data_IF_730641547884
#
_entry.id   IF_730641547884
#
_cell.length_a   1.000
_cell.length_b   1.000
_cell.length_c   1.000
_cell.angle_alpha   90.00
_cell.angle_beta   90.00
_cell.angle_gamma   90.00
#
_symmetry.space_group_name_H-M   'P 1'
#
loop_
_entity.id
_entity.type
_entity.pdbx_description
1 polymer ?
#
# COMPACT_ATOMS: atom_id res chain seq x y z
N UNK A 1 -18.65 1.68 -13.47
CA UNK A 1 -19.42 0.77 -12.70
C UNK A 1 -20.56 0.70 -12.82
N UNK A 2 -21.39 -0.51 -13.14
CA UNK A 2 -22.97 -0.44 -13.16
C UNK A 2 -23.55 -1.52 -12.43
N UNK A 3 -24.93 -1.54 -11.89
CA UNK A 3 -25.31 -2.49 -11.41
C UNK A 3 -25.74 -3.23 -12.71
N UNK A 4 -27.09 -4.31 -12.34
CA UNK A 4 -27.52 -4.98 -14.18
C UNK A 4 -28.52 -4.18 -15.02
N UNK A 5 -27.72 -3.11 -15.55
CA UNK A 5 -28.11 -2.44 -16.52
C UNK A 5 -28.03 -2.71 -17.84
N UNK A 6 -28.93 -2.11 -19.06
CA UNK A 6 -28.45 -2.10 -20.20
C UNK A 6 -27.87 -1.18 -20.77
N UNK A 7 -26.70 -1.00 -20.72
CA UNK A 7 -25.88 0.28 -21.00
C UNK A 7 -25.37 0.40 -22.11
N UNK A 8 -25.44 1.28 -23.23
CA UNK A 8 -24.71 1.27 -24.72
C UNK A 8 -23.10 1.87 -24.25
N UNK A 9 -22.39 0.68 -23.59
CA UNK A 9 -20.87 0.45 -23.83
C UNK A 9 -20.39 1.28 -24.70
N UNK A 10 -20.58 0.73 -25.83
CA UNK A 10 -19.60 0.75 -27.33
C UNK A 10 -19.65 2.92 -27.68
N UNK A 11 -21.27 3.31 -27.51
CA UNK A 11 -21.23 4.93 -27.64
C UNK A 11 -20.33 5.21 -26.65
N UNK A 12 -20.51 4.70 -25.50
CA UNK A 12 -19.94 5.77 -24.01
C UNK A 12 -18.21 5.60 -24.49
N UNK A 13 -17.79 4.20 -24.85
CA UNK A 13 -16.40 4.46 -25.06
C UNK A 13 -15.82 5.30 -26.23
N UNK A 14 -16.84 5.01 -27.27
CA UNK A 14 -16.59 6.02 -28.69
C UNK A 14 -15.98 7.58 -27.96
N UNK A 15 -17.09 7.80 -27.37
CA UNK A 15 -17.21 9.72 -26.94
C UNK A 15 -15.96 9.81 -25.86
N UNK A 16 -15.46 8.77 -24.99
CA UNK A 16 -14.28 8.96 -24.23
C UNK A 16 -13.30 8.97 -25.25
N UNK A 17 -13.25 7.97 -26.13
CA UNK A 17 -12.24 8.15 -27.30
C UNK A 17 -11.75 9.41 -27.56
N UNK A 18 -13.23 10.24 -28.39
CA UNK A 18 -12.87 11.90 -28.87
C UNK A 18 -12.75 12.84 -28.25
N UNK A 19 -12.42 12.37 -27.14
CA UNK A 19 -11.94 13.50 -26.03
C UNK A 19 -11.21 14.32 -26.23
N UNK A 20 -10.74 15.68 -26.63
CA UNK A 20 -9.29 16.50 -26.38
C UNK A 20 -8.61 16.11 -25.55
N UNK A 21 -7.70 15.24 -24.66
CA UNK A 21 -7.28 15.69 -23.55
C UNK A 21 -5.88 15.33 -23.63
N UNK A 22 -5.30 16.10 -22.88
CA UNK A 22 -3.70 15.64 -22.49
C UNK A 22 -3.11 14.60 -22.23
N UNK A 23 -2.92 13.64 -23.50
CA UNK A 23 -2.71 12.00 -22.79
C UNK A 23 -3.51 11.23 -23.46
N UNK A 24 -3.62 10.40 -23.49
CA UNK A 24 -4.15 9.30 -23.82
C UNK A 24 -4.42 8.25 -22.69
N UNK A 25 -5.89 7.49 -23.47
CA UNK A 25 -6.17 5.89 -22.32
C UNK A 25 -5.55 5.14 -22.44
N UNK A 26 -4.74 4.60 -21.04
CA UNK A 26 -4.35 3.38 -20.84
C UNK A 26 -5.30 2.22 -21.18
N UNK A 27 -6.58 2.41 -20.58
CA UNK A 27 -7.66 1.55 -20.95
C UNK A 27 -8.63 1.82 -20.30
N UNK A 28 -10.01 1.07 -20.89
CA UNK A 28 -11.36 1.79 -19.98
C UNK A 28 -11.71 0.23 -20.39
N UNK A 29 -12.82 0.15 -19.02
CA UNK A 29 -12.64 -0.81 -18.49
C UNK A 29 -14.36 -0.98 -17.70
N UNK A 30 -15.44 -1.85 -18.25
CA UNK A 30 -16.19 -2.00 -17.50
C UNK A 30 -16.72 -2.79 -16.04
N UNK A 31 -17.07 -2.45 -14.96
CA UNK A 31 -16.75 -3.31 -13.92
C UNK A 31 -18.55 -3.91 -13.87
N UNK A 32 -18.95 -4.64 -13.85
CA UNK A 32 -20.36 -4.80 -13.10
C UNK A 32 -20.17 -5.47 -11.25
N UNK A 33 -20.74 -4.30 -10.91
CA UNK A 33 -20.65 -5.18 -9.03
C UNK A 33 -22.63 -4.54 -8.60
N UNK A 34 -22.79 -5.84 -8.20
CA UNK A 34 -24.24 -5.78 -7.43
C UNK A 34 -23.69 -5.94 -6.09
N UNK A 35 -22.38 -6.15 -5.34
CA UNK A 35 -22.67 -5.82 -4.10
C UNK A 35 -23.29 -4.44 -3.22
N UNK A 36 -24.24 -4.99 -2.50
CA UNK A 36 -24.83 -4.06 -1.43
C UNK A 36 -23.55 -2.89 -0.21
N UNK A 37 -22.34 -3.73 -0.25
CA UNK A 37 -21.03 -2.99 0.31
C UNK A 37 -20.48 -2.17 -0.45
N UNK A 38 -20.27 -1.08 0.32
CA UNK A 38 -19.39 -0.37 -0.92
C UNK A 38 -17.73 -0.66 -0.91
N UNK A 39 -17.28 -2.03 -1.43
CA UNK A 39 -16.25 -2.58 -1.48
C UNK A 39 -15.59 -2.78 -3.07
N UNK A 40 -14.67 -2.18 -3.20
CA UNK A 40 -13.96 -2.77 -4.71
C UNK A 40 -14.13 -4.01 -4.87
N UNK A 41 -15.08 -4.56 -5.90
CA UNK A 41 -15.25 -6.08 -5.81
C UNK A 41 -15.92 -6.00 -7.25
N UNK A 42 -16.00 -6.91 -7.79
CA UNK A 42 -16.32 -6.83 -9.21
C UNK A 42 -17.00 -8.30 -9.38
N UNK A 43 -18.54 -7.96 -9.87
CA UNK A 43 -18.67 -9.43 -10.16
C UNK A 43 -18.33 -10.15 -11.76
N UNK A 44 -18.11 -9.00 -12.51
CA UNK A 44 -17.51 -9.03 -13.97
C UNK A 44 -16.72 -8.23 -14.20
N UNK A 45 -15.24 -7.76 -14.67
CA UNK A 45 -14.45 -6.86 -15.02
C UNK A 45 -14.21 -7.23 -16.97
N UNK A 46 -14.67 -6.53 -17.87
CA UNK A 46 -14.41 -6.29 -19.13
C UNK A 46 -13.79 -4.79 -20.09
N UNK A 47 -12.68 -5.75 -20.58
CA UNK A 47 -11.99 -4.72 -21.14
C UNK A 47 -12.54 -4.14 -22.12
N UNK A 48 -13.02 -2.89 -22.41
CA UNK A 48 -13.38 -2.18 -23.85
C UNK A 48 -12.71 -1.47 -24.62
N UNK A 49 -11.45 -1.27 -24.10
CA UNK A 49 -10.27 -0.60 -24.55
C UNK A 49 -9.05 -0.65 -24.17
N UNK A 50 -7.95 -1.00 -25.02
CA UNK A 50 -6.96 -0.81 -24.13
C UNK A 50 -6.06 -1.87 -23.41
N UNK A 51 -5.52 -1.63 -22.16
CA UNK A 51 -4.98 -2.57 -21.22
C UNK A 51 -5.94 -2.66 -20.10
N UNK A 52 -5.93 -3.47 -18.75
CA UNK A 52 -5.96 -3.74 -17.52
C UNK A 52 -5.63 -2.68 -16.21
N UNK A 53 -4.23 -2.37 -16.94
CA UNK A 53 -3.47 -1.51 -16.16
C UNK A 53 -2.50 -0.14 -17.11
N UNK A 54 -2.07 0.41 -15.53
CA UNK A 54 -1.08 1.64 -16.17
C UNK A 54 0.31 1.14 -15.35
N UNK A 55 0.73 2.11 -15.75
CA UNK A 55 2.26 2.13 -14.84
C UNK A 55 2.01 3.72 -14.38
N UNK A 56 2.61 3.50 -13.14
CA UNK A 56 3.04 4.86 -12.31
C UNK A 56 4.54 4.71 -12.20
N UNK A 57 4.88 5.66 -11.97
CA UNK A 57 6.32 6.04 -11.03
C UNK A 57 6.80 6.76 -10.30
N UNK A 58 7.31 5.90 -9.09
CA UNK A 58 7.89 6.63 -7.90
C UNK A 58 8.91 6.30 -7.52
N UNK A 59 9.67 7.74 -6.94
CA UNK A 59 11.20 8.06 -6.37
C UNK A 59 11.98 7.24 -7.62
N UNK A 60 12.00 6.69 -8.83
CA UNK A 60 12.63 6.18 -10.02
C UNK A 60 12.17 4.50 -9.61
N UNK A 61 11.03 4.57 -9.16
CA UNK A 61 10.64 2.49 -9.33
C UNK A 61 9.85 2.98 -9.84
N UNK A 62 9.45 1.67 -10.81
CA UNK A 62 8.05 1.76 -11.68
C UNK A 62 7.58 0.60 -11.24
N UNK A 63 5.79 1.14 -11.04
CA UNK A 63 4.96 -0.02 -10.92
C UNK A 63 3.85 -0.16 -12.10
N UNK A 64 3.41 -1.00 -11.81
CA UNK A 64 2.02 -1.97 -12.70
C UNK A 64 1.17 -1.93 -11.68
N UNK A 65 -0.10 -0.96 -12.12
CA UNK A 65 -1.43 -0.78 -11.06
C UNK A 65 -2.30 -0.81 -12.18
N UNK A 66 -3.10 -2.39 -11.50
CA UNK A 66 -4.29 -2.98 -11.84
C UNK A 66 -5.89 -1.91 -11.43
N UNK A 67 -7.03 -2.40 -11.63
CA UNK A 67 -7.87 -1.82 -11.53
C UNK A 67 -8.76 -2.15 -9.69
N UNK A 68 -7.82 -3.09 -9.18
CA UNK A 68 -7.94 -3.61 -7.79
C UNK A 68 -7.12 -3.57 -7.11
N UNK A 69 -6.11 -2.98 -7.42
CA UNK A 69 -4.59 -2.74 -6.69
C UNK A 69 -5.47 -1.41 -6.16
N UNK A 70 -4.36 -1.44 -4.88
CA UNK A 70 -4.46 -0.18 -4.10
C UNK A 70 -3.12 0.36 -4.10
N UNK A 71 -3.45 2.19 -4.48
CA UNK A 71 -2.41 3.06 -4.77
C UNK A 71 -2.48 4.13 -4.89
N UNK A 72 -1.51 5.31 -3.81
CA UNK A 72 -1.76 6.06 -3.63
C UNK A 72 -2.02 6.72 -4.70
N UNK A 73 -3.15 7.75 -4.70
CA UNK A 73 -3.97 8.73 -5.45
C UNK A 73 -3.17 9.65 -6.12
N UNK A 74 -2.49 10.45 -5.01
CA UNK A 74 -1.73 11.46 -5.30
C UNK A 74 -0.07 11.33 -5.19
N UNK A 75 0.51 10.72 -6.44
CA UNK A 75 1.82 10.26 -6.47
C UNK A 75 2.68 10.89 -6.13
N UNK A 76 2.61 12.37 -6.15
CA UNK A 76 3.66 13.57 -5.84
C UNK A 76 3.56 13.71 -4.71
N UNK A 77 2.35 13.69 -3.49
CA UNK A 77 2.31 13.34 -1.98
C UNK A 77 2.91 12.18 -1.21
N UNK A 78 2.65 10.97 -2.12
CA UNK A 78 3.35 9.71 -1.66
C UNK A 78 5.00 9.76 -1.42
N UNK A 79 5.19 10.24 -2.67
CA UNK A 79 7.01 10.30 -2.92
C UNK A 79 7.46 11.22 -1.67
N UNK A 80 6.84 11.98 -1.22
CA UNK A 80 7.04 13.00 -0.02
C UNK A 80 6.99 12.29 0.84
N UNK A 81 6.02 11.46 1.23
CA UNK A 81 5.09 10.40 2.54
C UNK A 81 6.81 9.32 2.53
N UNK A 82 6.94 8.61 1.24
CA UNK A 82 7.31 7.87 1.39
C UNK A 82 8.83 8.06 1.96
N UNK A 83 9.77 9.33 0.77
CA UNK A 83 10.86 9.82 0.93
C UNK A 83 11.29 9.81 2.50
N UNK A 84 10.03 10.50 3.48
CA UNK A 84 10.22 10.93 4.67
C UNK A 84 10.29 9.74 5.45
N UNK A 85 9.33 8.70 5.20
CA UNK A 85 9.56 7.61 5.98
C UNK A 85 10.96 6.73 5.87
N UNK A 86 11.37 6.87 4.33
CA UNK A 86 13.20 6.05 4.20
C UNK A 86 14.17 7.27 4.66
N UNK A 87 13.78 8.45 5.01
CA UNK A 87 14.67 9.48 5.91
C UNK A 87 14.58 9.38 7.21
N UNK A 88 13.45 8.38 8.29
CA UNK A 88 13.24 8.12 9.37
C UNK A 88 14.00 6.84 9.38
N UNK A 89 13.84 6.00 8.65
CA UNK A 89 14.78 4.54 8.55
C UNK A 89 16.18 5.18 8.57
N UNK A 90 16.78 5.70 7.80
CA UNK A 90 18.12 5.85 7.39
C UNK A 90 18.86 4.84 6.66
N UNK A 91 19.92 4.49 6.99
CA UNK A 91 20.72 3.36 6.41
C UNK A 91 20.45 2.01 7.33
N UNK A 92 20.36 1.08 6.76
CA UNK A 92 19.85 -0.02 7.29
C UNK A 92 20.57 -1.40 6.29
N UNK A 93 20.99 -1.20 5.43
CA UNK A 93 21.94 -2.02 4.84
C UNK A 93 22.53 -3.58 5.11
N UNK A 94 22.94 -3.51 6.61
CA UNK A 94 22.45 -4.29 7.09
C UNK A 94 21.61 -4.97 7.86
N UNK A 95 20.13 -4.40 8.00
CA UNK A 95 19.15 -4.77 8.26
C UNK A 95 18.31 -5.71 7.75
N UNK A 96 17.30 -6.11 8.55
CA UNK A 96 16.14 -6.90 7.93
C UNK A 96 14.73 -6.01 8.69
N UNK A 97 14.28 -5.64 7.36
CA UNK A 97 12.95 -4.94 7.76
C UNK A 97 11.71 -5.34 7.23
N UNK A 98 10.33 -5.81 8.09
CA UNK A 98 9.31 -5.66 8.06
C UNK A 98 8.24 -4.49 7.57
N UNK A 99 7.86 -5.10 6.24
CA UNK A 99 6.97 -3.64 6.08
C UNK A 99 5.26 -4.44 6.09
N UNK A 100 4.61 -4.01 7.12
CA UNK A 100 3.44 -4.86 7.51
C UNK A 100 2.40 -4.63 7.73
N UNK A 101 1.26 -4.83 6.39
CA UNK A 101 -0.33 -4.02 5.83
C UNK A 101 0.61 -3.90 4.74
N UNK A 102 1.60 -4.37 3.89
CA UNK A 102 2.32 -3.80 2.54
C UNK A 102 1.38 -3.57 1.62
N UNK A 103 0.19 -3.97 0.99
CA UNK A 103 -0.44 -4.19 0.25
C UNK A 103 0.28 -4.43 -1.34
N UNK A 104 0.48 -3.33 -2.10
CA UNK A 104 1.28 -3.80 -3.23
C UNK A 104 2.74 -3.77 -3.09
N UNK A 105 3.45 -3.75 -2.19
CA UNK A 105 4.59 -3.48 -1.80
C UNK A 105 5.46 -2.34 -1.72
N UNK A 106 4.79 -1.13 -2.15
CA UNK A 106 4.93 -0.05 -2.51
C UNK A 106 6.38 0.32 -1.65
N UNK A 107 6.00 0.79 -0.14
CA UNK A 107 6.81 0.74 0.84
C UNK A 107 8.25 -0.45 0.82
N UNK A 108 7.81 -1.46 1.07
CA UNK A 108 8.98 -2.16 0.64
C UNK A 108 10.04 -2.26 0.01
N UNK A 109 9.52 -2.21 -1.75
CA UNK A 109 10.13 -1.29 -2.58
C UNK A 109 11.11 -0.39 -2.64
N UNK A 110 10.76 0.96 -1.68
CA UNK A 110 10.98 1.85 -1.41
C UNK A 110 12.30 1.88 -0.55
N UNK A 111 12.20 0.82 0.32
CA UNK A 111 13.49 1.02 0.93
C UNK A 111 14.06 -0.43 0.79
N UNK A 112 14.01 -1.27 -0.44
CA UNK A 112 14.83 -2.68 -0.35
C UNK A 112 16.33 -1.30 -1.00
N UNK A 113 16.64 -0.24 -1.13
CA UNK A 113 17.85 -0.09 -1.85
C UNK A 113 18.86 0.00 -0.40
N UNK A 114 17.71 0.66 0.43
CA UNK A 114 18.65 0.63 2.01
C UNK A 114 18.87 -0.33 2.84
N UNK A 115 18.10 -1.09 2.40
CA UNK A 115 18.12 -2.49 3.24
C UNK A 115 18.91 -3.57 3.26
N UNK A 116 19.29 -4.54 4.14
CA UNK A 116 19.77 -6.08 3.21
C UNK A 116 18.39 -7.06 2.92
N UNK A 117 17.61 -6.70 3.55
CA UNK A 117 16.17 -7.38 3.23
C UNK A 117 14.78 -6.71 4.03
N UNK A 118 13.78 -7.02 3.15
CA UNK A 118 12.28 -6.46 3.39
C UNK A 118 12.05 -7.82 3.40
N UNK A 119 10.76 -7.87 4.15
CA UNK A 119 9.72 -8.74 3.73
C UNK A 119 8.24 -7.93 4.27
N UNK A 120 7.24 -7.93 2.92
CA UNK A 120 6.47 -7.50 3.14
C UNK A 120 5.39 -8.46 3.24
N UNK A 121 3.97 -8.31 4.24
CA UNK A 121 3.22 -8.64 4.89
C UNK A 121 1.75 -8.29 4.45
N UNK A 122 1.02 -9.24 3.59
CA UNK A 122 -0.58 -8.40 3.48
C UNK A 122 -1.63 -9.68 3.13
N UNK A 123 -2.47 -9.38 3.47
CA UNK A 123 -3.75 -10.41 3.70
C UNK A 123 -3.89 -10.72 1.84
N UNK A 124 -4.32 -9.89 1.09
CA UNK A 124 -4.86 -9.87 -0.10
C UNK A 124 -3.85 -10.70 -0.63
N UNK A 125 -3.81 -11.88 -1.52
CA UNK A 125 -2.93 -12.65 -2.52
C UNK A 125 -2.57 -12.08 -3.93
N UNK A 126 -3.98 -11.10 -4.04
CA UNK A 126 -3.10 -10.74 -5.65
C UNK A 126 -2.53 -9.28 -5.18
N UNK A 127 -2.38 -8.59 -4.17
CA UNK A 127 -2.08 -7.20 -3.50
C UNK A 127 -0.48 -8.11 -3.73
N UNK A 128 -0.21 -9.28 -2.54
CA UNK A 128 1.41 -9.46 -2.67
C UNK A 128 1.57 -10.34 -3.99
N UNK A 129 0.98 -10.81 -5.15
CA UNK A 129 1.66 -10.97 -6.27
C UNK A 129 2.06 -10.02 -7.10
N UNK A 130 0.94 -8.72 -7.01
CA UNK A 130 1.44 -7.56 -7.87
C UNK A 130 2.70 -6.90 -7.01
N UNK A 131 3.21 -6.93 -5.99
CA UNK A 131 3.98 -6.50 -4.89
C UNK A 131 5.34 -7.71 -5.90
N UNK A 132 5.10 -8.73 -6.01
CA UNK A 132 6.46 -9.53 -6.59
C UNK A 132 6.80 -9.37 -7.78
N UNK A 133 5.92 -8.95 -8.63
CA UNK A 133 5.86 -8.36 -10.10
C UNK A 133 6.69 -6.93 -10.22
N UNK A 134 5.86 -6.17 -9.39
CA UNK A 134 6.73 -5.13 -9.44
C UNK A 134 7.78 -5.12 -8.60
N UNK A 135 8.49 -5.86 -7.80
CA UNK A 135 9.80 -6.08 -7.22
C UNK A 135 11.48 -6.94 -8.45
N UNK A 136 10.26 -7.27 -9.51
CA UNK A 136 10.91 -8.20 -10.19
C UNK A 136 11.30 -6.82 -11.56
N UNK A 137 9.59 -6.09 -12.10
CA UNK A 137 9.91 -5.10 -13.13
C UNK A 137 11.50 -4.29 -12.74
N UNK A 138 11.29 -3.73 -11.13
CA UNK A 138 12.55 -2.71 -10.80
C UNK A 138 13.57 -3.65 -10.16
N UNK A 139 13.84 -4.90 -10.54
CA UNK A 139 14.96 -5.35 -10.20
C UNK A 139 15.67 -5.63 -9.08
N UNK A 140 14.55 -5.67 -8.44
CA UNK A 140 14.68 -5.56 -6.75
C UNK A 140 14.88 -7.02 -6.24
N UNK A 141 15.82 -7.80 -5.74
CA UNK A 141 16.01 -8.66 -5.53
C UNK A 141 16.07 -9.58 -3.92
N UNK A 142 15.97 -8.43 -3.22
CA UNK A 142 15.79 -8.39 -1.36
C UNK A 142 14.62 -7.88 -1.02
N UNK A 143 13.71 -8.30 -1.52
CA UNK A 143 12.04 -8.34 -1.35
C UNK A 143 11.57 -9.35 -1.91
N UNK A 144 10.92 -9.81 0.12
CA UNK A 144 9.57 -10.86 -0.11
C UNK A 144 9.08 -10.17 0.25
N UNK A 145 7.87 -11.29 -0.15
CA UNK A 145 6.57 -10.59 -0.06
C UNK A 145 5.37 -12.12 0.33
N UNK A 146 4.54 -11.95 1.70
CA UNK A 146 3.95 -12.81 2.07
C UNK A 146 2.78 -13.15 2.10
N UNK A 147 1.64 -13.36 1.35
CA UNK A 147 0.46 -13.59 1.76
C UNK A 147 -0.45 -14.41 3.04
N UNK A 148 -0.88 -13.46 4.24
CA UNK A 148 -1.94 -13.52 4.93
C UNK A 148 -2.36 -12.79 6.29
N UNK A 149 -2.61 -13.35 7.23
CA UNK A 149 -3.23 -12.11 8.14
C UNK A 149 -1.81 -12.11 8.81
N UNK A 150 -1.36 -10.64 9.36
CA UNK A 150 -0.69 -10.12 10.19
C UNK A 150 -0.12 -11.07 11.39
N UNK A 151 -1.48 -10.89 12.18
CA UNK A 151 -1.12 -11.75 13.19
C UNK A 151 -1.05 -12.95 13.30
N UNK A 152 -1.22 -13.61 11.85
CA UNK A 152 -1.27 -15.66 11.68
C UNK A 152 0.51 -15.25 11.71
N UNK A 153 0.63 -14.72 10.41
CA UNK A 153 2.08 -15.00 9.43
C UNK A 153 3.40 -14.52 10.48
N UNK A 154 3.22 -13.76 11.51
CA UNK A 154 4.44 -13.45 12.56
C UNK A 154 5.15 -14.64 13.15
N UNK A 155 4.37 -15.42 13.04
CA UNK A 155 4.36 -16.85 14.07
C UNK A 155 5.35 -17.59 12.85
N UNK A 156 5.37 -17.50 11.84
CA UNK A 156 5.93 -18.52 10.53
C UNK A 156 6.92 -17.84 9.88
N UNK A 157 7.26 -16.84 10.41
CA UNK A 157 8.79 -16.20 9.31
C UNK A 157 9.68 -16.38 9.95
N UNK A 158 10.61 -17.23 10.08
CA UNK A 158 11.80 -17.18 10.23
C UNK A 158 12.91 -16.11 10.38
N UNK A 159 12.63 -15.16 9.45
CA UNK A 159 14.03 -14.03 9.93
C UNK A 159 13.13 -13.29 11.03
N UNK A 160 13.69 -12.42 11.39
CA UNK A 160 13.74 -11.31 13.00
C UNK A 160 13.76 -9.87 12.02
N UNK A 161 12.77 -9.47 12.23
CA UNK A 161 13.06 -7.89 12.15
C UNK A 161 14.29 -6.99 13.19
N UNK A 162 15.16 -6.38 12.00
CA UNK A 162 15.77 -5.52 12.89
C UNK A 162 15.09 -3.85 12.82
N UNK A 163 14.21 -3.59 12.12
CA UNK A 163 13.14 -2.51 11.67
C UNK A 163 11.91 -3.13 11.69
N UNK A 164 11.11 -1.92 11.68
CA UNK A 164 9.35 -2.74 11.08
C UNK A 164 8.47 -1.13 10.91
N UNK A 165 8.35 -1.32 9.78
CA UNK A 165 7.08 -0.30 9.23
C UNK A 165 5.78 -0.83 9.10
N UNK A 166 4.82 -0.32 9.52
CA UNK A 166 3.45 -0.09 9.89
C UNK A 166 2.43 1.20 9.34
N UNK A 167 1.74 0.69 8.00
CA UNK A 167 1.05 0.92 7.70
C UNK A 167 -0.45 0.58 7.53
N UNK A 168 -1.39 0.52 8.51
CA UNK A 168 -2.17 -0.75 8.89
C UNK A 168 -3.73 0.04 8.56
N UNK A 169 -4.77 -0.30 8.24
CA UNK A 169 -5.93 0.50 7.75
C UNK A 169 -6.91 1.30 8.47
N UNK A 170 -7.26 2.35 8.31
CA UNK A 170 -8.07 3.40 8.77
C UNK A 170 -8.71 2.94 10.53
N UNK A 171 -8.47 1.76 10.50
CA UNK A 171 -8.84 1.53 12.05
C UNK A 171 -8.19 1.16 13.17
N UNK A 172 -6.78 0.96 12.54
CA UNK A 172 -5.86 0.67 13.26
C UNK A 172 -5.17 -0.65 13.48
N UNK A 173 -4.40 -0.99 14.23
CA UNK A 173 -4.06 -2.21 14.54
C UNK A 173 -4.56 -3.17 15.66
N UNK A 174 -5.25 -4.20 15.35
CA UNK A 174 -6.24 -5.14 16.27
C UNK A 174 -5.05 -5.34 17.61
N UNK A 175 -5.54 -5.34 18.66
CA UNK A 175 -4.35 -5.01 19.29
C UNK A 175 -3.86 -6.37 20.11
N UNK A 176 -4.29 -7.50 19.53
CA UNK A 176 -3.47 -8.73 19.75
C UNK A 176 -2.48 -8.44 18.19
N UNK A 177 -2.98 -8.15 17.79
CA UNK A 177 -1.54 -7.92 16.37
C UNK A 177 -0.94 -6.64 16.86
N UNK A 178 -0.91 -5.87 17.27
CA UNK A 178 -0.20 -4.95 17.73
C UNK A 178 1.16 -5.38 19.20
N UNK A 179 0.44 -6.58 19.72
CA UNK A 179 0.86 -6.98 20.85
C UNK A 179 2.17 -7.73 20.10
N UNK A 180 2.17 -8.79 19.30
CA UNK A 180 2.96 -9.91 18.72
C UNK A 180 3.52 -8.46 18.16
N UNK A 181 3.68 -7.62 17.15
CA UNK A 181 4.20 -6.36 16.69
C UNK A 181 5.75 -6.44 17.89
N UNK A 182 5.05 -5.80 19.15
CA UNK A 182 6.12 -5.13 20.17
C UNK A 182 6.93 -6.31 20.48
N UNK A 183 6.22 -7.69 20.65
CA UNK A 183 6.62 -8.87 21.30
C UNK A 183 8.74 -9.26 20.31
N UNK A 184 8.91 -8.71 19.21
CA UNK A 184 9.40 -8.81 18.35
C UNK A 184 10.64 -8.32 19.61
N UNK A 185 10.31 -7.12 19.47
CA UNK A 185 11.73 -5.97 20.95
C UNK A 185 12.36 -5.12 19.85
N UNK A 186 11.78 -4.81 18.50
CA UNK A 186 12.83 -3.61 17.81
C UNK A 186 12.68 -2.57 18.34
N UNK A 187 14.00 -2.32 18.52
CA UNK A 187 14.35 -0.75 19.11
C UNK A 187 13.20 0.01 18.65
N UNK A 188 13.21 0.45 17.28
CA UNK A 188 12.65 1.91 16.34
C UNK A 188 12.01 0.57 15.82
N UNK A 189 10.51 1.98 15.25
CA UNK A 189 9.50 1.31 14.21
C UNK A 189 8.91 2.52 13.60
N UNK A 190 8.17 2.61 12.35
CA UNK A 190 7.62 3.69 11.49
C UNK A 190 5.88 3.56 11.94
N UNK A 191 5.55 4.40 11.99
CA UNK A 191 3.64 3.95 12.07
C UNK A 191 2.99 4.89 10.86
N UNK A 192 2.80 4.74 9.88
CA UNK A 192 1.81 5.20 8.73
C UNK A 192 0.22 5.65 9.44
N UNK A 193 -0.02 6.32 9.56
CA UNK A 193 -1.73 6.20 9.12
C UNK A 193 -2.56 7.50 8.85
N UNK A 194 -3.30 7.07 7.82
CA UNK A 194 -4.44 8.12 7.43
C UNK A 194 -5.48 8.30 7.95
N UNK A 195 -5.72 7.79 9.48
CA UNK A 195 -6.33 8.04 10.47
C UNK A 195 -5.73 8.59 11.84
N UNK A 196 -5.28 10.16 12.07
CA UNK A 196 -4.79 9.85 13.75
C UNK A 196 -5.17 9.37 14.76
N UNK A 197 -6.39 9.96 14.63
CA UNK A 197 -7.23 8.85 16.27
C UNK A 197 -6.95 7.64 16.46
N UNK A 198 -6.86 6.44 15.51
CA UNK A 198 -6.88 5.56 15.00
C UNK A 198 -4.87 5.17 15.97
N UNK A 199 -4.28 5.85 15.35
CA UNK A 199 -2.55 6.12 15.62
C UNK A 199 -2.66 6.34 17.16
N UNK A 200 -3.48 7.59 17.23
CA UNK A 200 -3.14 8.10 19.05
C UNK A 200 -3.52 6.72 20.10
N UNK A 201 -4.63 6.11 19.66
CA UNK A 201 -5.00 5.02 20.55
C UNK A 201 -4.09 3.76 20.34
N UNK A 202 -3.27 3.31 19.23
CA UNK A 202 -2.27 2.82 19.22
C UNK A 202 -1.04 3.01 19.67
N UNK A 203 -0.20 4.09 19.69
CA UNK A 203 0.41 4.65 20.33
C UNK A 203 0.25 4.74 21.91
N UNK A 204 -0.94 4.66 22.36
CA UNK A 204 -1.24 4.37 24.61
C UNK A 204 -0.65 3.46 24.45
N UNK A 205 -0.82 2.01 23.80
CA UNK A 205 -0.42 0.66 23.56
C UNK A 205 1.42 0.47 23.56
N UNK A 206 1.62 1.18 22.79
CA UNK A 206 3.06 1.17 22.19
C UNK A 206 3.93 1.94 23.62
N UNK A 207 3.60 3.20 23.73
CA UNK A 207 4.10 3.65 24.71
C UNK A 207 3.92 2.83 26.61
N UNK A 208 2.75 1.82 26.43
CA UNK A 208 2.77 1.17 27.71
C UNK A 208 3.74 -0.06 27.48
N UNK A 209 4.23 -0.53 26.53
CA UNK A 209 5.59 -1.05 26.58
C UNK A 209 7.06 -0.43 26.37
N UNK A 210 6.79 0.84 26.25
CA UNK A 210 8.24 1.63 26.58
C UNK A 210 8.86 2.37 25.52
N UNK A 211 7.83 1.68 24.40
CA UNK A 211 8.17 3.12 22.78
C UNK A 211 7.73 4.59 23.29
N UNK A 212 8.69 5.33 22.61
CA UNK A 212 8.40 6.66 22.74
C UNK A 212 8.44 7.61 21.17
N UNK A 213 7.58 8.19 21.04
CA UNK A 213 7.39 9.42 19.44
C UNK A 213 8.29 9.96 19.79
N UNK A 214 9.62 9.65 18.93
CA UNK A 214 10.66 10.37 18.94
C UNK A 214 10.79 11.61 17.33
N UNK A 215 10.12 10.93 16.41
CA UNK A 215 9.68 12.09 15.36
C UNK A 215 8.48 11.95 14.86
N UNK A 216 7.71 12.98 14.53
CA UNK A 216 6.12 12.75 13.90
C UNK A 216 5.90 13.79 12.81
N UNK A 217 5.39 13.81 11.76
CA UNK A 217 4.94 14.84 10.62
C UNK A 217 3.74 14.68 10.08
N UNK A 218 2.85 15.34 9.51
CA UNK A 218 1.70 15.20 8.60
C UNK A 218 2.08 15.51 7.19
N UNK A 219 1.78 14.61 6.16
CA UNK A 219 1.82 14.90 4.80
C UNK A 219 0.61 15.03 4.23
N UNK A 220 0.11 16.15 3.68
CA UNK A 220 -1.37 16.43 3.15
C UNK A 220 -1.34 15.75 2.09
N UNK A 221 -1.95 14.39 1.93
CA UNK A 221 -2.30 13.89 0.55
C UNK A 221 -3.53 13.83 -0.31
N UNK A 222 -4.40 14.35 0.84
CA UNK A 222 -5.49 15.15 0.36
C UNK A 222 -6.05 16.65 0.11
N UNK A 223 -4.94 17.47 -0.41
CA UNK A 223 -5.35 18.93 -0.31
C UNK A 223 -7.37 19.34 -0.49
N UNK A 224 -7.64 19.77 0.51
CA UNK A 224 -9.09 20.72 0.43
C UNK A 224 -9.76 18.97 1.05
N UNK A 225 -9.37 17.98 1.59
CA UNK A 225 -10.33 16.81 2.64
C UNK A 225 -9.47 17.48 4.12
N UNK A 226 -10.55 16.19 4.94
CA UNK A 226 -9.79 16.39 6.21
C UNK A 226 -9.40 15.30 6.43
N UNK A 227 -8.48 14.90 5.52
CA UNK A 227 -8.11 13.56 5.67
C UNK A 227 -6.31 13.84 5.27
N UNK A 228 -5.47 13.13 6.62
CA UNK A 228 -4.21 13.60 6.75
C UNK A 228 -2.92 12.33 6.40
N UNK A 229 -2.34 12.42 6.03
CA UNK A 229 -1.25 11.22 6.69
C UNK A 229 -0.12 11.65 7.39
N UNK A 230 0.33 10.61 8.61
CA UNK A 230 0.62 11.04 9.73
C UNK A 230 1.82 9.90 10.36
#
# INVERSE_FOLDING_TARGET
>A
TTSQMDADLEGWKETLLKLPLEGSFAGILHTTNDSLADVVQSDRTEVLYGEEYFYEELLGLRFRISTFSFFQTNSLGAEVLYDTARSYVGDTKDQVIFDLYSGTGTIAQMLAPVAKKVIGVEIVEEAVKAAGENAKLNGLTNCEFIAGDVLKMLDTISDRPDFIVLDPPRDGIHPKALKRIIDYGVDRMIYISCKPTSLARDLEMLQGYGYRVERACCVDMFPWSANVET
#
